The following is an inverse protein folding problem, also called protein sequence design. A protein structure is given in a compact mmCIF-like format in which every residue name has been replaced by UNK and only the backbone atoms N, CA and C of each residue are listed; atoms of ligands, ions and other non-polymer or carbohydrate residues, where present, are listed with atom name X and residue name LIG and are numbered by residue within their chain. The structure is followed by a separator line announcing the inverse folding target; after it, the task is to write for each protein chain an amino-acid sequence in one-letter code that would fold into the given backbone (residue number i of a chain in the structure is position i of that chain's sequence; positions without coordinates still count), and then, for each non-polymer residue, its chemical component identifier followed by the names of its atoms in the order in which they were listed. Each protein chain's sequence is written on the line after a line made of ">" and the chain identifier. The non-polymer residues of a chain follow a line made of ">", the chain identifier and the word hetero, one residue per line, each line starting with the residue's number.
data_IF_587173617797
#
_entry.id   IF_587173617797
#
_cell.length_a   1.000
_cell.length_b   1.000
_cell.length_c   1.000
_cell.angle_alpha   90.00
_cell.angle_beta   90.00
_cell.angle_gamma   90.00
#
_symmetry.space_group_name_H-M   'P 1'
#
loop_
_entity.id
_entity.type
_entity.pdbx_description
1 polymer ?
#
# COMPACT_ATOMS: atom_id res chain seq x y z
N UNK A 1 12.62 13.02 -1.84
CA UNK A 1 12.31 12.88 -0.26
C UNK A 1 14.04 12.81 0.64
N UNK A 2 14.14 11.44 0.77
CA UNK A 2 15.32 10.70 1.33
C UNK A 2 16.39 11.56 1.08
N UNK A 3 17.04 12.27 -0.40
CA UNK A 3 18.41 12.65 -0.69
C UNK A 3 18.22 13.81 -0.64
N UNK A 4 17.23 14.72 -0.53
CA UNK A 4 16.76 15.87 -0.19
C UNK A 4 16.93 16.44 1.15
N UNK A 5 16.79 15.19 2.20
CA UNK A 5 17.42 14.99 3.37
C UNK A 5 18.71 15.80 3.81
N UNK A 6 19.04 14.52 3.02
CA UNK A 6 20.70 14.11 3.11
C UNK A 6 21.57 15.24 2.81
N UNK A 7 21.35 15.60 1.22
CA UNK A 7 21.89 17.08 1.20
C UNK A 7 21.69 17.86 1.93
N UNK A 8 20.51 18.29 2.69
CA UNK A 8 20.30 19.32 3.87
C UNK A 8 21.31 18.97 5.28
N UNK A 9 21.74 17.94 5.12
CA UNK A 9 22.78 17.39 6.45
C UNK A 9 24.09 17.33 5.91
N UNK A 10 24.27 17.58 4.51
CA UNK A 10 25.84 17.46 3.96
C UNK A 10 26.22 16.15 4.08
N UNK A 11 25.60 15.30 3.83
CA UNK A 11 25.77 13.57 3.75
C UNK A 11 25.46 13.12 2.34
N UNK A 12 25.89 11.97 1.76
CA UNK A 12 25.90 11.73 0.36
C UNK A 12 24.69 11.05 -0.24
N UNK A 13 23.87 10.92 -1.44
CA UNK A 13 23.37 10.54 -1.17
C UNK A 13 22.91 8.93 -1.46
N UNK A 14 21.84 8.15 -1.07
CA UNK A 14 21.45 6.98 -0.82
C UNK A 14 21.10 6.66 -2.41
N UNK A 15 21.57 5.14 -3.53
CA UNK A 15 20.77 4.95 -4.35
C UNK A 15 19.69 4.40 -4.74
N UNK A 16 19.51 4.83 -5.34
CA UNK A 16 17.46 4.60 -5.58
C UNK A 16 17.20 2.90 -5.25
N UNK A 17 18.08 2.15 -5.26
CA UNK A 17 17.88 0.72 -5.72
C UNK A 17 17.94 0.04 -4.17
N UNK A 18 18.71 1.00 -3.18
CA UNK A 18 18.63 0.84 -1.93
C UNK A 18 17.50 1.24 -0.97
N UNK A 19 17.46 2.26 -1.26
CA UNK A 19 15.99 3.08 -0.87
C UNK A 19 14.82 1.66 -1.04
N UNK A 20 14.47 2.01 -2.49
CA UNK A 20 13.66 0.84 -2.69
C UNK A 20 12.92 -0.50 -1.59
N UNK A 21 14.42 -1.14 -1.34
CA UNK A 21 14.19 -2.48 -0.93
C UNK A 21 13.35 -2.33 0.74
N UNK A 22 13.79 -0.99 1.18
CA UNK A 22 13.27 -0.27 2.26
C UNK A 22 11.88 0.51 2.34
N UNK A 23 11.43 0.80 0.77
CA UNK A 23 9.84 1.45 1.07
C UNK A 23 9.30 0.97 1.32
N UNK A 24 9.01 -0.43 1.79
CA UNK A 24 7.40 -1.47 2.38
C UNK A 24 7.65 -1.14 3.76
N UNK A 25 8.87 -1.33 4.41
CA UNK A 25 8.72 -1.14 5.98
C UNK A 25 8.97 0.60 6.49
N UNK A 26 8.30 1.32 5.53
CA UNK A 26 7.71 2.85 5.85
C UNK A 26 9.08 3.94 6.46
N UNK A 27 8.45 5.30 6.76
CA UNK A 27 9.47 6.29 7.03
C UNK A 27 10.55 5.68 8.18
N UNK A 28 10.44 4.83 9.02
CA UNK A 28 11.63 4.61 10.28
C UNK A 28 12.25 4.08 9.20
N UNK A 29 12.48 2.62 8.32
CA UNK A 29 13.66 2.06 7.68
C UNK A 29 14.51 3.16 6.60
N UNK A 30 13.31 4.08 5.93
CA UNK A 30 14.08 4.67 5.23
C UNK A 30 15.03 5.53 5.58
N UNK A 31 14.26 5.96 6.89
CA UNK A 31 15.19 7.15 7.62
C UNK A 31 16.39 6.61 8.27
N UNK A 32 16.39 5.48 8.42
CA UNK A 32 17.19 4.58 9.13
C UNK A 32 18.34 4.41 8.60
N UNK A 33 18.00 3.80 6.72
CA UNK A 33 18.95 3.93 5.80
C UNK A 33 19.92 4.91 5.43
N UNK A 34 19.44 6.13 5.45
CA UNK A 34 20.00 7.37 5.10
C UNK A 34 21.04 7.92 6.47
N UNK A 35 20.39 7.26 7.85
CA UNK A 35 21.13 7.78 9.22
C UNK A 35 21.17 6.96 10.16
N UNK A 36 22.08 5.41 9.83
CA UNK A 36 22.02 4.62 10.37
C UNK A 36 23.13 4.59 11.86
N UNK A 37 24.16 5.78 11.84
CA UNK A 37 25.08 5.99 12.91
C UNK A 37 23.66 6.73 14.13
N UNK A 38 22.78 7.54 14.10
CA UNK A 38 21.77 7.87 15.00
C UNK A 38 20.89 7.31 15.84
N UNK A 39 21.56 7.26 16.77
CA UNK A 39 21.36 5.98 18.11
C UNK A 39 20.18 6.59 18.88
N UNK A 40 20.42 7.96 18.99
CA UNK A 40 19.16 9.01 20.15
C UNK A 40 17.75 9.12 19.42
N UNK A 41 17.17 8.46 20.28
CA UNK A 41 15.44 8.53 20.23
C UNK A 41 14.99 9.55 19.70
N UNK A 42 15.14 10.83 20.14
CA UNK A 42 14.94 12.35 19.77
C UNK A 42 14.99 12.92 18.53
N UNK A 43 17.07 12.83 18.70
CA UNK A 43 17.19 13.08 17.11
C UNK A 43 16.97 12.24 16.04
N UNK A 44 16.39 10.87 16.00
CA UNK A 44 16.03 9.95 15.10
C UNK A 44 14.63 10.38 14.72
N UNK A 45 14.18 10.76 15.87
CA UNK A 45 12.61 11.20 15.29
C UNK A 45 12.45 12.45 14.45
N UNK A 46 13.00 13.07 14.89
CA UNK A 46 13.50 14.67 14.63
C UNK A 46 13.66 14.52 13.39
N UNK A 47 14.58 13.54 12.87
CA UNK A 47 14.86 13.07 11.20
C UNK A 47 14.06 12.22 10.60
N UNK A 48 12.97 11.81 10.93
CA UNK A 48 12.04 11.01 10.26
C UNK A 48 10.56 11.83 10.12
N UNK A 49 10.79 12.84 11.18
CA UNK A 49 9.77 13.88 10.56
C UNK A 49 10.41 15.40 9.22
N UNK A 50 11.58 15.41 9.10
CA UNK A 50 11.66 16.02 8.51
C UNK A 50 11.81 15.43 7.15
N UNK A 51 12.22 14.04 6.96
CA UNK A 51 12.33 13.36 6.07
C UNK A 51 10.55 13.26 5.64
N UNK A 52 9.92 12.68 6.68
CA UNK A 52 7.99 12.82 6.04
C UNK A 52 8.07 14.41 5.42
N UNK A 53 8.53 15.25 5.98
CA UNK A 53 8.11 16.65 5.23
C UNK A 53 8.72 16.93 4.06
N UNK A 54 9.88 16.52 3.36
CA UNK A 54 10.05 16.51 2.14
C UNK A 54 9.44 15.39 1.15
N UNK A 55 9.10 14.51 2.17
CA UNK A 55 8.52 13.43 1.21
C UNK A 55 6.93 14.40 0.86
N UNK A 56 6.07 14.74 1.96
CA UNK A 56 4.52 15.44 1.81
C UNK A 56 4.90 16.41 0.40
N UNK A 57 5.82 17.37 0.31
CA UNK A 57 6.29 18.18 -0.66
C UNK A 57 6.25 17.65 -1.82
N UNK A 58 6.63 16.17 -2.36
CA UNK A 58 7.12 15.21 -3.89
C UNK A 58 6.12 13.96 -3.48
N UNK A 59 4.82 14.18 -2.74
CA UNK A 59 3.94 12.90 -2.63
C UNK A 59 3.80 12.70 -4.13
N UNK A 60 3.83 13.24 -5.01
CA UNK A 60 3.47 12.34 -6.25
C UNK A 60 4.26 12.56 -7.58
N UNK A 61 5.37 13.25 -7.48
CA UNK A 61 6.12 13.99 -8.48
C UNK A 61 6.91 12.42 -9.73
N UNK A 62 7.05 11.37 -9.18
CA UNK A 62 7.29 10.03 -9.42
C UNK A 62 6.29 9.23 -8.95
N UNK A 63 5.13 9.04 -8.40
CA UNK A 63 4.61 8.42 -8.44
C UNK A 63 3.70 7.61 -9.07
N UNK A 64 2.97 6.71 -9.89
CA UNK A 64 2.12 6.33 -10.99
C UNK A 64 1.62 4.69 -10.05
N UNK A 65 0.79 4.48 -10.90
CA UNK A 65 0.20 2.79 -10.85
C UNK A 65 0.98 2.03 -11.13
N UNK A 66 1.46 1.16 -11.25
CA UNK A 66 2.00 -0.05 -11.39
C UNK A 66 1.58 -0.37 -12.93
N UNK A 67 2.25 -0.91 -14.25
CA UNK A 67 1.29 -0.73 -15.37
C UNK A 67 0.22 -2.20 -14.88
N UNK A 68 -0.95 -1.69 -15.79
CA UNK A 68 -2.29 -2.76 -16.11
C UNK A 68 -3.17 -2.33 -14.57
N UNK A 69 -2.44 -1.83 -13.29
CA UNK A 69 -3.45 -1.43 -12.03
C UNK A 69 -4.74 -0.75 -12.88
N UNK A 70 -4.58 0.66 -13.76
CA UNK A 70 -5.65 1.30 -14.05
C UNK A 70 -6.36 0.43 -14.56
N UNK A 71 -6.12 -0.71 -15.79
CA UNK A 71 -7.31 -0.88 -16.78
C UNK A 71 -7.65 -1.92 -15.35
N UNK A 72 -7.29 -2.55 -14.66
CA UNK A 72 -7.82 -3.44 -13.78
C UNK A 72 -9.24 -2.73 -13.06
N UNK A 73 -8.97 -1.35 -12.32
CA UNK A 73 -9.58 -0.55 -11.26
C UNK A 73 -10.82 -0.52 -12.27
N UNK A 74 -10.36 0.00 -13.44
CA UNK A 74 -11.66 0.43 -14.20
C UNK A 74 -12.49 -0.96 -14.85
N UNK A 75 -11.91 -1.69 -14.95
CA UNK A 75 -12.90 -3.14 -14.70
C UNK A 75 -13.38 -3.64 -13.92
N UNK A 76 -13.01 -3.33 -12.46
CA UNK A 76 -13.75 -3.39 -11.19
C UNK A 76 -15.09 -2.44 -11.55
N UNK A 77 -15.02 -1.56 -11.67
CA UNK A 77 -16.09 0.13 -11.54
C UNK A 77 -16.64 -0.19 -12.62
N UNK A 78 -16.42 -1.01 -13.52
CA UNK A 78 -17.55 -1.38 -15.01
C UNK A 78 -18.24 -2.44 -14.45
N UNK A 79 -18.09 -3.14 -13.65
CA UNK A 79 -18.70 -4.76 -13.08
C UNK A 79 -19.25 -3.86 -11.68
N UNK A 80 -19.32 -3.03 -11.22
CA UNK A 80 -20.00 -2.40 -9.95
C UNK A 80 -18.97 -2.99 -8.87
N UNK A 81 -17.93 -4.01 -8.98
CA UNK A 81 -17.23 -4.83 -7.87
C UNK A 81 -16.40 -3.32 -7.22
N UNK A 82 -16.65 -3.05 -6.00
CA UNK A 82 -16.39 -1.95 -4.96
C UNK A 82 -14.56 -2.74 -4.53
N UNK A 83 -14.06 -1.68 -4.65
CA UNK A 83 -12.38 -1.78 -4.47
C UNK A 83 -11.84 -0.74 -3.43
N UNK A 84 -11.12 -1.06 -2.60
CA UNK A 84 -10.24 0.19 -1.38
C UNK A 84 -9.20 -0.10 -1.05
N UNK A 85 -8.71 1.07 -0.73
CA UNK A 85 -7.19 1.32 0.25
C UNK A 85 -7.18 1.12 1.94
N UNK A 86 -6.39 0.10 2.10
CA UNK A 86 -5.86 -0.14 3.78
C UNK A 86 -4.67 0.55 3.29
N UNK A 87 -4.39 1.04 4.50
CA UNK A 87 -2.57 1.21 3.93
C UNK A 87 -1.66 1.67 5.65
N UNK A 88 -0.99 1.20 5.81
CA UNK A 88 -0.31 1.99 7.21
C UNK A 88 0.03 3.12 6.90
N UNK A 89 0.46 3.84 6.13
CA UNK A 89 0.83 5.41 5.62
C UNK A 89 -0.19 5.82 6.41
N UNK A 90 -0.01 7.53 7.12
CA UNK A 90 -0.84 7.97 7.66
C UNK A 90 -1.46 9.22 7.02
N UNK A 91 -3.25 9.27 7.54
CA UNK A 91 -3.82 9.71 6.58
C UNK A 91 -3.47 11.16 5.86
N UNK A 92 -2.87 11.75 6.76
CA UNK A 92 -2.44 13.39 6.40
C UNK A 92 -1.23 12.73 4.70
N UNK A 93 -1.13 12.18 4.89
CA UNK A 93 0.43 11.11 3.47
C UNK A 93 -0.68 10.35 2.33
N UNK A 94 -1.56 9.74 2.95
CA UNK A 94 -2.47 9.20 1.86
C UNK A 94 -3.13 9.73 1.58
N UNK A 95 -4.35 10.70 1.72
CA UNK A 95 -5.41 11.39 0.89
C UNK A 95 -4.64 12.58 -0.05
N UNK A 96 -3.85 13.02 0.29
CA UNK A 96 -2.93 13.85 -0.90
C UNK A 96 -2.78 13.12 -1.76
N UNK A 97 -1.40 11.80 -1.50
CA UNK A 97 -1.09 10.75 -2.34
C UNK A 97 -2.22 10.28 -3.54
N UNK A 98 -3.67 10.05 -2.78
CA UNK A 98 -4.53 9.77 -3.30
C UNK A 98 -5.01 10.49 -4.65
N UNK A 99 -5.49 11.52 -3.65
CA UNK A 99 -6.25 12.82 -4.81
C UNK A 99 -5.21 13.09 -5.74
N UNK A 100 -4.08 13.08 -5.78
CA UNK A 100 -2.81 13.49 -7.05
C UNK A 100 -2.95 12.30 -8.04
N UNK A 101 -3.12 10.99 -7.64
CA UNK A 101 -3.51 9.81 -8.38
C UNK A 101 -4.51 9.53 -9.11
N UNK A 102 -5.93 10.52 -8.61
CA UNK A 102 -7.16 10.47 -9.28
C UNK A 102 -7.67 9.54 -8.78
N UNK A 103 -7.51 9.03 -7.29
CA UNK A 103 -7.72 7.46 -6.93
C UNK A 103 -8.94 7.88 -5.41
N UNK A 104 -8.85 8.71 -5.12
CA UNK A 104 -9.75 9.30 -3.42
C UNK A 104 -11.34 9.22 -4.11
N UNK A 105 -11.95 9.73 -4.87
CA UNK A 105 -13.58 9.55 -5.58
C UNK A 105 -13.87 8.25 -5.88
N UNK A 106 -12.52 7.77 -5.94
CA UNK A 106 -12.75 6.12 -6.78
C UNK A 106 -12.96 5.30 -5.80
N UNK A 107 -12.09 5.16 -5.32
CA UNK A 107 -12.06 4.07 -4.07
C UNK A 107 -13.69 4.13 -2.87
N UNK A 108 -13.89 2.86 -2.55
CA UNK A 108 -15.10 2.94 -1.98
C UNK A 108 -14.74 3.12 -0.29
N UNK A 109 -13.30 2.97 0.02
CA UNK A 109 -13.32 3.43 1.05
C UNK A 109 -12.09 3.22 1.12
N UNK A 110 -10.79 4.28 2.55
CA UNK A 110 -9.60 4.75 2.08
C UNK A 110 -9.70 4.39 4.02
N UNK A 111 -8.88 3.15 4.45
CA UNK A 111 -8.19 3.32 5.63
C UNK A 111 -6.78 3.12 5.77
N UNK A 112 -6.41 4.78 6.48
CA UNK A 112 -5.10 4.73 6.49
C UNK A 112 -4.47 4.35 7.89
N UNK A 113 -2.95 4.31 8.14
CA UNK A 113 -2.44 3.71 9.38
C UNK A 113 -2.69 4.65 10.89
N UNK A 114 -3.48 5.25 11.26
CA UNK A 114 -3.75 6.45 11.99
C UNK A 114 -5.20 6.25 12.18
N UNK A 115 -6.29 5.67 10.82
CA UNK A 115 -7.55 5.53 10.85
C UNK A 115 -8.20 4.86 12.30
N UNK A 116 -7.15 3.42 13.16
CA UNK A 116 -8.03 2.77 14.11
C UNK A 116 -6.88 3.21 15.18
N UNK A 117 -6.99 2.31 16.06
CA UNK A 117 -5.76 1.94 17.21
C UNK A 117 -4.67 1.46 16.61
N UNK A 118 -5.07 0.03 16.15
CA UNK A 118 -4.07 -0.58 16.07
C UNK A 118 -4.22 -0.95 13.83
N UNK A 119 -2.96 -1.52 13.43
CA UNK A 119 -2.91 -1.19 12.28
C UNK A 119 -2.23 -2.92 11.28
N UNK A 120 -1.77 -2.63 10.02
CA UNK A 120 -1.99 -3.99 9.95
C UNK A 120 -0.30 -4.58 10.43
N UNK A 121 0.30 -5.20 10.90
CA UNK A 121 -0.53 -6.83 10.63
C UNK A 121 -2.03 -7.30 11.35
N UNK A 122 -2.54 -5.89 12.40
CA UNK A 122 -3.67 -6.80 13.05
C UNK A 122 -4.61 -6.72 11.49
N UNK A 123 -5.97 -7.32 12.19
CA UNK A 123 -7.15 -7.40 10.99
C UNK A 123 -7.91 -6.27 10.69
N UNK A 124 -7.44 -5.37 11.88
CA UNK A 124 -9.05 -4.23 12.51
C UNK A 124 -9.22 -3.36 11.19
N UNK A 125 -7.97 -2.87 10.36
CA UNK A 125 -8.38 -2.19 9.08
C UNK A 125 -9.01 -2.90 8.20
N UNK A 126 -8.64 -3.83 8.03
CA UNK A 126 -9.43 -4.59 6.63
C UNK A 126 -10.94 -4.83 7.36
N UNK A 127 -11.50 -5.20 8.47
CA UNK A 127 -12.50 -5.41 9.30
C UNK A 127 -13.64 -4.44 9.00
N UNK A 128 -12.89 -2.90 9.61
CA UNK A 128 -13.42 -2.05 9.34
C UNK A 128 -13.93 -1.10 8.19
N UNK A 129 -12.97 -1.62 7.11
CA UNK A 129 -13.26 -1.34 5.32
C UNK A 129 -14.34 -2.28 5.23
N UNK A 130 -14.34 -3.44 5.38
CA UNK A 130 -15.28 -4.46 5.35
C UNK A 130 -17.15 -3.65 5.91
N UNK A 131 -16.74 -3.80 7.37
CA UNK A 131 -18.32 -3.27 7.71
C UNK A 131 -18.63 -2.13 7.17
N UNK A 132 -17.48 -0.59 7.12
CA UNK A 132 -18.31 0.30 6.57
C UNK A 132 -19.37 0.19 5.15
N UNK A 133 -18.65 -1.14 4.49
CA UNK A 133 -19.34 -1.06 3.37
C UNK A 133 -19.67 -2.37 2.90
N UNK A 134 -20.41 -2.50 4.18
CA UNK A 134 -21.24 -3.44 4.29
C UNK A 134 -20.87 -5.41 3.40
N UNK A 135 -19.86 -5.34 3.53
CA UNK A 135 -19.22 -6.38 3.03
C UNK A 135 -18.99 -7.55 3.74
N UNK A 136 -18.84 -8.88 3.53
CA UNK A 136 -18.27 -10.40 4.33
C UNK A 136 -16.89 -10.78 3.77
N UNK A 137 -15.97 -10.77 4.80
CA UNK A 137 -14.79 -10.95 5.04
C UNK A 137 -14.45 -12.33 3.68
N UNK A 138 -15.47 -12.89 3.95
CA UNK A 138 -15.34 -14.44 3.02
C UNK A 138 -15.46 -14.26 1.38
N UNK A 139 -15.64 -12.90 1.02
CA UNK A 139 -16.02 -12.45 0.02
C UNK A 139 -15.07 -11.45 -0.40
N UNK A 140 -14.33 -11.03 -0.01
CA UNK A 140 -13.41 -9.84 0.06
C UNK A 140 -11.84 -10.70 -0.36
N UNK A 141 -10.97 -10.00 -1.21
CA UNK A 141 -9.71 -10.08 -1.49
C UNK A 141 -8.71 -9.38 -0.71
N UNK A 142 -8.28 -9.38 0.38
CA UNK A 142 -6.73 -8.44 0.48
C UNK A 142 -5.36 -8.93 -0.30
N UNK A 143 -5.27 -7.46 -1.28
CA UNK A 143 -4.06 -7.70 -1.90
C UNK A 143 -2.80 -6.54 -1.32
N UNK A 144 -1.68 -7.37 -1.31
CA UNK A 144 -0.60 -6.67 -0.66
C UNK A 144 1.38 -7.09 -0.75
N UNK A 145 1.66 -5.99 -0.85
CA UNK A 145 3.45 -6.45 -1.12
C UNK A 145 4.30 -6.75 0.10
N UNK A 146 3.90 -6.69 1.46
CA UNK A 146 4.71 -7.22 2.84
C UNK A 146 3.91 -8.15 3.51
N UNK A 147 4.77 -9.11 4.30
CA UNK A 147 4.10 -9.98 4.84
C UNK A 147 2.78 -9.36 5.98
N UNK A 148 3.03 -8.37 6.31
CA UNK A 148 2.07 -7.79 7.21
C UNK A 148 0.67 -7.85 6.25
N UNK A 149 0.69 -7.63 5.22
CA UNK A 149 -0.87 -7.55 4.56
C UNK A 149 -1.32 -8.56 4.42
N UNK A 150 -0.75 -10.11 4.02
CA UNK A 150 -1.36 -11.22 4.24
C UNK A 150 -1.48 -11.22 5.64
N UNK A 151 -0.88 -11.32 6.90
CA UNK A 151 -1.22 -11.86 7.75
C UNK A 151 -2.30 -10.76 8.38
N UNK A 152 -2.42 -9.90 8.15
CA UNK A 152 -4.16 -8.68 8.26
C UNK A 152 -5.05 -9.36 7.71
N UNK A 153 -5.05 -9.88 6.26
CA UNK A 153 -6.00 -10.65 5.45
C UNK A 153 -6.26 -11.99 6.34
N UNK A 154 -5.06 -12.73 6.49
CA UNK A 154 -5.76 -14.11 7.05
C UNK A 154 -6.66 -14.03 8.31
N UNK A 155 -5.58 -13.02 9.25
CA UNK A 155 -6.70 -12.72 10.30
C UNK A 155 -7.80 -12.90 10.25
N UNK A 156 -8.19 -11.80 9.38
CA UNK A 156 -9.70 -11.16 9.33
C UNK A 156 -10.23 -12.25 8.52
N UNK A 157 -9.58 -13.26 7.97
CA UNK A 157 -10.66 -14.49 7.19
C UNK A 157 -11.05 -14.25 5.96
N UNK A 158 -9.99 -13.12 5.14
CA UNK A 158 -10.18 -12.96 3.75
C UNK A 158 -9.25 -13.67 3.11
N UNK A 159 -9.93 -13.98 1.29
CA UNK A 159 -8.70 -14.17 1.11
C UNK A 159 -7.49 -13.03 0.62
N UNK A 160 -6.28 -13.65 0.29
CA UNK A 160 -5.22 -12.91 0.62
C UNK A 160 -4.18 -13.72 -0.81
N UNK A 161 -3.99 -12.46 -1.02
CA UNK A 161 -3.27 -12.22 -2.88
C UNK A 161 -1.92 -11.71 -2.14
N UNK A 162 -0.20 -12.36 -2.78
CA UNK A 162 1.10 -11.69 -2.78
C UNK A 162 0.99 -10.59 -4.32
N UNK A 163 0.86 -9.38 -4.17
CA UNK A 163 1.14 -8.31 -5.36
C UNK A 163 3.13 -8.45 -5.98
N UNK A 164 3.68 -9.38 -6.41
CA UNK A 164 4.53 -9.81 -6.37
C UNK A 164 5.43 -8.09 -7.41
N UNK A 165 4.62 -7.73 -7.87
CA UNK A 165 5.59 -6.53 -8.88
C UNK A 165 5.44 -5.39 -7.95
N UNK A 166 5.22 -5.29 -6.72
CA UNK A 166 5.11 -4.56 -5.45
C UNK A 166 6.46 -4.14 -5.10
N UNK A 167 6.76 -3.59 -3.73
CA UNK A 167 8.32 -3.06 -3.41
C UNK A 167 8.80 -4.42 -2.43
N UNK A 168 8.93 -5.45 -3.08
CA UNK A 168 9.08 -6.63 -2.35
C UNK A 168 10.51 -7.14 -2.52
N UNK A 169 11.30 -7.07 -1.21
CA UNK A 169 12.79 -7.23 -1.19
C UNK A 169 13.25 -8.66 -1.74
N UNK A 170 14.01 -8.98 -3.29
CA UNK A 170 14.28 -10.43 -3.53
C UNK A 170 14.83 -11.07 -2.24
N UNK A 171 15.46 -10.99 -1.42
CA UNK A 171 15.66 -11.74 0.10
C UNK A 171 14.39 -12.62 0.70
N UNK A 172 12.97 -11.82 0.20
CA UNK A 172 12.28 -12.55 1.06
C UNK A 172 11.72 -13.33 -0.06
N UNK A 173 11.51 -15.02 1.19
CA UNK A 173 10.72 -15.73 0.09
C UNK A 173 8.89 -15.57 0.42
N UNK A 174 8.43 -14.97 -0.68
CA UNK A 174 6.50 -14.66 -0.58
C UNK A 174 5.99 -16.09 -0.09
N UNK A 175 6.53 -17.37 -0.57
CA UNK A 175 5.33 -18.18 -0.28
C UNK A 175 4.93 -18.49 0.84
N UNK A 176 6.76 -18.16 1.93
CA UNK A 176 6.41 -18.78 3.22
C UNK A 176 5.26 -17.23 4.36
N UNK A 177 4.94 -16.84 3.15
CA UNK A 177 3.78 -15.43 4.21
C UNK A 177 2.70 -16.09 4.51
N UNK A 178 2.13 -17.48 3.48
CA UNK A 178 0.83 -17.79 3.54
C UNK A 178 -0.08 -17.36 3.37
N UNK A 179 -0.10 -17.01 1.66
CA UNK A 179 -0.85 -16.32 1.21
C UNK A 179 -1.98 -17.07 0.48
N UNK A 180 -3.03 -16.99 -0.20
CA UNK A 180 -3.54 -17.77 -0.74
C UNK A 180 -3.28 -18.16 -2.38
N UNK A 181 -2.89 -17.11 -3.16
CA UNK A 181 -2.00 -16.67 -4.50
C UNK A 181 -1.22 -15.82 -4.59
N UNK A 182 -0.90 -15.68 -5.57
CA UNK A 182 0.00 -14.74 -6.13
C UNK A 182 0.10 -14.53 -7.01
N UNK A 183 0.25 -12.96 -7.38
CA UNK A 183 0.43 -12.83 -9.18
C UNK A 183 1.91 -11.79 -9.49
N UNK A 184 1.75 -11.91 -10.65
CA UNK A 184 3.44 -10.88 -11.16
C UNK A 184 2.91 -9.99 -11.70
N UNK A 185 1.45 -9.83 -12.35
CA UNK A 185 1.33 -8.31 -13.00
C UNK A 185 -0.78 -8.31 -12.58
N UNK A 186 -0.98 -7.31 -12.56
CA UNK A 186 -2.31 -6.76 -11.76
C UNK A 186 -3.62 -7.42 -12.54
N UNK A 187 -3.31 -7.85 -14.41
CA UNK A 187 -4.20 -8.43 -15.11
C UNK A 187 -4.70 -10.15 -14.36
N UNK A 188 -3.48 -10.69 -13.95
CA UNK A 188 -3.95 -12.21 -13.15
C UNK A 188 -4.73 -12.20 -12.52
N UNK A 189 -4.93 -11.09 -11.49
CA UNK A 189 -6.15 -10.70 -10.48
C UNK A 189 -7.12 -11.33 -11.21
N UNK A 190 -7.58 -11.48 -12.73
CA UNK A 190 -9.05 -12.14 -13.21
C UNK A 190 -8.81 -12.91 -13.48
N UNK A 191 -7.82 -14.40 -12.99
CA UNK A 191 -8.41 -15.52 -13.26
C UNK A 191 -8.57 -16.08 -11.49
N UNK A 192 -8.47 -15.18 -10.69
CA UNK A 192 -9.00 -16.03 -9.19
C UNK A 192 -10.04 -15.51 -9.05
N UNK A 193 -11.23 -14.40 -9.70
CA UNK A 193 -11.83 -13.77 -9.16
C UNK A 193 -13.33 -14.02 -10.03
N UNK A 194 -14.11 -14.10 -9.80
CA UNK A 194 -15.95 -13.74 -10.44
C UNK A 194 -16.36 -12.23 -10.82
N UNK A 195 -16.26 -12.23 -11.51
CA UNK A 195 -17.06 -10.36 -11.11
C UNK A 195 -18.64 -10.45 -12.15
N UNK A 196 -19.56 -9.47 -10.90
CA UNK A 196 -20.89 -9.31 -11.70
C UNK A 196 -20.93 -9.62 -12.93
N UNK A 197 -21.78 -9.39 -13.57
CA UNK A 197 -22.23 -9.04 -15.12
C UNK A 197 -21.67 -7.27 -15.25
N UNK A 198 -21.40 -7.37 -16.39
CA UNK A 198 -20.84 -5.70 -16.83
C UNK A 198 -22.28 -4.94 -16.69
N UNK A 199 -22.50 -3.40 -16.50
CA UNK A 199 -23.05 -2.61 -16.31
C UNK A 199 -23.89 -2.76 -17.88
N UNK A 200 -23.15 -2.49 -18.74
CA UNK A 200 -23.49 -2.85 -20.71
C UNK A 200 -24.68 -3.71 -20.53
N UNK A 201 -24.85 -5.01 -19.45
CA UNK A 201 -25.51 -6.18 -20.10
C UNK A 201 -27.03 -5.83 -19.72
N UNK A 202 -27.73 -4.68 -19.11
CA UNK A 202 -28.81 -3.63 -18.10
C UNK A 202 -28.93 -3.27 -18.84
N UNK A 203 -28.57 -3.03 -20.24
CA UNK A 203 -29.02 -1.93 -20.72
C UNK A 203 -30.10 -2.35 -22.12
N UNK A 204 -30.48 -3.43 -22.21
CA UNK A 204 -31.08 -4.12 -23.53
C UNK A 204 -32.77 -4.59 -23.15
#
# INVERSE_FOLDING_TARGET
>A
ALNELLASKNKAPVAPEDARNHVSQGAVAVTRLGFPEVTDKIEFEQLRQEFLHHYSKNICIKSSLFPGMEDLLRTFEGHNTPWGVVTNKPGWLTRPLLDALSLSDRAACIVSGDTLERRKPYPDPLLHACKGLNLSTESTIYIGDDPRDIYAGNAAGMYTCVAKFGYIDSMYDTDTWGADFSIDHPEELMQHIQLSKPISEFKS
#
